data_IF_588433744956
#
_entry.id   IF_588433744956
#
_cell.length_a   1.000
_cell.length_b   1.000
_cell.length_c   1.000
_cell.angle_alpha   90.00
_cell.angle_beta   90.00
_cell.angle_gamma   90.00
#
_symmetry.space_group_name_H-M   'P 1'
#
loop_
_entity.id
_entity.type
_entity.pdbx_description
1 polymer ?
#
# COMPACT_ATOMS: atom_id res chain seq x y z
N UNK A 1 -10.67 7.21 -19.50
CA UNK A 1 -10.29 8.02 -18.53
C UNK A 1 -9.13 8.63 -17.90
N UNK A 2 -8.95 9.87 -17.72
CA UNK A 2 -7.53 10.59 -17.90
C UNK A 2 -6.87 10.52 -16.63
N UNK A 3 -5.81 9.91 -16.33
CA UNK A 3 -5.04 10.48 -15.33
C UNK A 3 -3.53 11.47 -16.07
N UNK A 4 -3.02 11.87 -15.29
CA UNK A 4 -1.82 13.05 -15.57
C UNK A 4 -0.57 12.92 -14.78
N UNK A 5 0.54 12.20 -14.93
CA UNK A 5 1.49 11.97 -14.26
C UNK A 5 2.27 13.44 -14.66
N UNK A 6 2.52 14.03 -13.15
CA UNK A 6 3.66 15.21 -13.30
C UNK A 6 5.05 15.07 -12.63
N UNK A 7 5.76 15.38 -13.43
CA UNK A 7 7.60 14.69 -12.36
C UNK A 7 7.97 15.96 -12.20
N UNK A 8 7.42 17.60 -12.91
CA UNK A 8 7.77 18.51 -12.17
C UNK A 8 7.09 19.39 -11.21
N UNK A 9 8.37 20.63 -10.34
CA UNK A 9 7.57 21.12 -10.11
C UNK A 9 6.75 22.50 -10.55
N UNK A 10 5.20 22.56 -10.22
CA UNK A 10 4.78 23.60 -10.96
C UNK A 10 3.48 23.35 -10.79
N UNK A 11 2.46 24.24 -11.38
CA UNK A 11 1.40 24.44 -11.02
C UNK A 11 0.26 23.40 -11.37
N UNK A 12 -0.61 23.11 -10.41
CA UNK A 12 -1.10 21.54 -10.58
C UNK A 12 -1.86 21.66 -12.37
N UNK A 13 -1.92 20.44 -12.92
CA UNK A 13 -2.70 20.43 -14.31
C UNK A 13 -3.95 20.56 -14.17
N UNK A 14 -4.44 20.92 -15.04
CA UNK A 14 -6.05 21.84 -15.33
C UNK A 14 -6.59 20.10 -16.21
N UNK A 15 -7.58 19.94 -16.07
CA UNK A 15 -8.69 18.99 -16.98
C UNK A 15 -8.96 20.17 -18.61
N UNK A 16 -9.38 19.34 -19.52
CA UNK A 16 -9.46 19.83 -21.03
C UNK A 16 -10.29 21.03 -20.64
N UNK A 17 -11.41 20.66 -19.77
CA UNK A 17 -12.24 21.50 -19.54
C UNK A 17 -11.88 22.94 -18.55
N UNK A 18 -10.84 23.11 -18.04
CA UNK A 18 -10.16 24.15 -17.33
C UNK A 18 -10.92 23.57 -15.77
N UNK A 19 -11.49 22.87 -15.65
CA UNK A 19 -11.19 22.45 -14.09
C UNK A 19 -10.26 21.90 -13.26
N UNK A 20 -10.34 21.89 -11.62
CA UNK A 20 -8.82 20.92 -11.86
C UNK A 20 -9.78 19.40 -11.43
N UNK A 21 -8.33 18.54 -11.21
CA UNK A 21 -8.95 17.20 -10.71
C UNK A 21 -9.29 17.06 -9.64
N UNK A 22 -9.68 16.09 -9.03
CA UNK A 22 -9.96 16.02 -7.68
C UNK A 22 -9.60 15.10 -6.93
N UNK A 23 -8.94 14.38 -7.43
CA UNK A 23 -7.57 13.45 -6.98
C UNK A 23 -6.54 13.54 -7.73
N UNK A 24 -5.67 13.62 -6.32
CA UNK A 24 -4.49 13.70 -6.69
C UNK A 24 -3.30 12.40 -5.79
N UNK A 25 -2.35 11.86 -6.30
CA UNK A 25 -1.56 11.25 -5.26
C UNK A 25 -0.18 11.40 -4.95
N UNK A 26 0.92 11.97 -4.43
CA UNK A 26 2.05 12.63 -4.29
C UNK A 26 3.28 11.30 -3.83
N UNK A 27 4.17 11.21 -4.62
CA UNK A 27 5.52 10.63 -4.32
C UNK A 27 6.39 11.07 -4.08
N UNK A 28 7.63 10.57 -3.81
CA UNK A 28 8.84 11.27 -4.22
C UNK A 28 9.30 11.75 -5.18
N UNK A 29 8.44 11.18 -6.19
CA UNK A 29 9.01 11.01 -7.65
C UNK A 29 8.10 11.16 -8.87
N UNK A 30 6.71 11.41 -8.29
CA UNK A 30 5.40 11.91 -9.39
C UNK A 30 4.64 12.09 -8.74
N UNK A 31 3.76 13.44 -9.41
CA UNK A 31 2.42 13.32 -8.73
C UNK A 31 1.65 12.90 -9.62
N UNK A 32 0.46 11.95 -9.80
CA UNK A 32 -0.43 11.54 -10.12
C UNK A 32 -2.01 11.78 -10.27
N UNK A 33 -2.27 13.09 -11.00
CA UNK A 33 -3.62 13.60 -10.83
C UNK A 33 -4.75 12.70 -11.56
N UNK A 34 -6.00 12.68 -11.15
CA UNK A 34 -6.76 11.32 -11.52
C UNK A 34 -8.34 11.94 -11.34
N UNK A 35 -9.83 12.02 -12.26
CA UNK A 35 -10.45 11.69 -12.13
C UNK A 35 -11.35 10.82 -10.93
N UNK A 36 -10.59 9.88 -10.53
CA UNK A 36 -10.96 8.83 -9.47
C UNK A 36 -10.18 8.10 -8.91
N UNK A 37 -10.18 7.34 -7.90
CA UNK A 37 -9.26 7.14 -7.17
C UNK A 37 -9.05 5.31 -8.33
N UNK A 38 -9.92 4.52 -8.77
CA UNK A 38 -9.23 4.14 -9.46
C UNK A 38 -8.18 4.17 -10.79
N UNK A 39 -7.84 5.50 -11.23
CA UNK A 39 -7.37 5.80 -12.08
C UNK A 39 -5.75 5.67 -11.52
N UNK A 40 -6.06 6.25 -10.11
CA UNK A 40 -4.85 6.56 -9.09
C UNK A 40 -4.11 4.89 -8.96
N UNK A 41 -4.78 4.23 -8.72
CA UNK A 41 -4.70 2.48 -8.45
C UNK A 41 -4.26 1.95 -9.43
N UNK A 42 -4.62 2.26 -10.73
CA UNK A 42 -4.37 1.67 -12.01
C UNK A 42 -2.31 2.19 -12.49
N UNK A 43 -2.35 3.23 -11.74
CA UNK A 43 -0.64 3.62 -11.87
C UNK A 43 -0.02 3.05 -11.04
N UNK A 44 -0.57 2.08 -9.88
CA UNK A 44 0.18 1.40 -9.35
C UNK A 44 -0.01 -0.27 -9.46
N UNK A 45 -1.38 -0.49 -10.27
CA UNK A 45 -1.55 -1.81 -10.94
C UNK A 45 -1.75 -1.98 -12.13
N UNK A 46 -0.82 -2.31 -12.90
CA UNK A 46 -1.50 -3.05 -14.02
C UNK A 46 -2.26 -3.32 -14.63
N UNK A 47 -3.23 -3.28 -15.44
CA UNK A 47 -4.63 -3.85 -16.45
C UNK A 47 -5.72 -3.29 -15.51
N UNK A 48 -5.79 -2.84 -14.52
CA UNK A 48 -6.48 -2.75 -13.35
C UNK A 48 -7.78 -1.81 -13.91
N UNK A 49 -7.31 -1.00 -14.48
CA UNK A 49 -8.66 0.17 -15.50
C UNK A 49 -8.99 -0.13 -16.53
N UNK A 50 -8.45 -1.36 -16.96
CA UNK A 50 -9.40 -2.47 -18.16
C UNK A 50 -10.10 -3.76 -17.55
N UNK A 51 -10.51 -3.79 -16.10
CA UNK A 51 -11.21 -4.55 -15.92
C UNK A 51 -12.82 -4.33 -16.01
N UNK A 52 -13.65 -4.81 -16.14
CA UNK A 52 -15.23 -4.83 -16.45
C UNK A 52 -15.91 -4.48 -15.72
N UNK A 53 -16.47 -3.51 -16.00
CA UNK A 53 -17.70 -3.58 -14.60
C UNK A 53 -18.83 -3.94 -14.70
N UNK A 54 -18.28 -5.07 -13.28
CA UNK A 54 -19.20 -6.17 -13.45
C UNK A 54 -18.45 -7.10 -12.16
N UNK A 55 -19.49 -8.48 -11.57
CA UNK A 55 -19.25 -8.68 -10.28
C UNK A 55 -18.00 -9.56 -10.95
N UNK A 56 -17.60 -10.16 -12.10
CA UNK A 56 -16.14 -10.87 -11.93
C UNK A 56 -15.22 -9.73 -12.06
N UNK A 57 -15.15 -8.44 -12.60
CA UNK A 57 -14.48 -7.50 -12.28
C UNK A 57 -14.11 -6.76 -11.06
N UNK A 58 -14.91 -6.76 -10.39
CA UNK A 58 -15.25 -6.36 -9.05
C UNK A 58 -14.10 -7.70 -8.25
N UNK A 59 -14.15 -8.42 -8.52
CA UNK A 59 -13.69 -10.08 -7.66
C UNK A 59 -12.56 -9.45 -8.18
N UNK A 60 -12.04 -9.71 -9.80
CA UNK A 60 -10.78 -9.47 -10.26
C UNK A 60 -10.18 -8.28 -9.25
N UNK A 61 -10.65 -7.01 -9.21
CA UNK A 61 -10.30 -5.68 -8.38
C UNK A 61 -9.62 -6.30 -7.06
N UNK A 62 -10.48 -6.54 -7.00
CA UNK A 62 -9.54 -6.77 -5.30
C UNK A 62 -8.80 -8.17 -5.44
N UNK A 63 -8.81 -8.71 -6.23
CA UNK A 63 -7.38 -9.74 -6.33
C UNK A 63 -6.13 -9.21 -6.99
N UNK A 64 -6.15 -8.31 -7.38
CA UNK A 64 -5.08 -7.34 -8.09
C UNK A 64 -4.56 -6.51 -6.87
N UNK A 65 -5.63 -5.47 -5.98
CA UNK A 65 -5.18 -4.93 -4.89
C UNK A 65 -4.78 -5.67 -3.86
N UNK A 66 -4.71 -7.09 -3.23
CA UNK A 66 -4.54 -7.90 -2.49
C UNK A 66 -2.64 -8.58 -2.87
N UNK A 67 -2.37 -8.91 -4.29
CA UNK A 67 -1.26 -8.87 -4.58
C UNK A 67 -0.94 -7.86 -4.76
N UNK A 68 -1.17 -6.50 -5.03
CA UNK A 68 -0.28 -5.79 -4.94
C UNK A 68 0.34 -4.98 -3.87
N UNK A 69 -0.44 -4.96 -2.85
CA UNK A 69 -0.43 -4.82 -1.02
C UNK A 69 0.36 -5.92 -0.56
N UNK A 70 0.57 -7.12 -1.25
CA UNK A 70 1.80 -7.70 -0.46
C UNK A 70 2.49 -7.90 -1.01
N UNK A 71 2.92 -7.47 -2.28
CA UNK A 71 3.99 -6.80 -2.84
C UNK A 71 5.00 -5.25 -2.45
N UNK A 72 3.78 -4.71 -1.78
CA UNK A 72 4.14 -3.54 -1.36
C UNK A 72 4.89 -3.32 -0.07
N UNK A 73 4.16 -4.35 0.45
CA UNK A 73 4.44 -4.84 1.99
C UNK A 73 5.67 -5.43 1.75
N UNK A 74 6.12 -6.40 1.19
CA UNK A 74 7.16 -6.99 0.79
C UNK A 74 8.84 -5.88 0.60
N UNK A 75 8.19 -5.40 -0.29
CA UNK A 75 9.24 -4.32 -0.65
C UNK A 75 9.66 -3.42 0.42
N UNK A 76 8.73 -2.48 1.38
CA UNK A 76 8.64 -1.75 2.45
C UNK A 76 9.28 -2.58 3.68
N UNK A 77 9.11 -3.51 3.94
CA UNK A 77 9.61 -4.59 4.83
C UNK A 77 11.11 -4.76 4.58
N UNK A 78 11.31 -4.88 3.26
CA UNK A 78 12.85 -5.34 3.10
C UNK A 78 13.72 -4.31 3.14
N UNK A 79 13.51 -2.63 2.96
CA UNK A 79 13.48 -1.47 2.70
C UNK A 79 13.80 -1.18 4.31
N UNK A 80 13.15 -1.38 5.31
CA UNK A 80 13.27 -0.98 6.17
C UNK A 80 14.05 -2.07 7.08
N UNK A 81 13.88 -3.24 6.65
CA UNK A 81 15.08 -3.99 7.36
C UNK A 81 16.11 -3.96 6.79
N UNK A 82 16.78 -3.54 5.56
CA UNK A 82 18.27 -3.17 5.06
C UNK A 82 18.24 -1.82 5.85
N UNK A 83 17.76 -0.94 6.28
CA UNK A 83 17.75 0.21 7.07
C UNK A 83 18.41 0.16 8.05
N UNK A 84 17.86 -0.49 8.84
CA UNK A 84 17.51 -0.92 10.30
C UNK A 84 19.07 -1.96 10.65
N UNK A 85 19.43 -2.73 9.15
CA UNK A 85 21.07 -2.79 9.71
C UNK A 85 22.22 -2.20 9.27
N UNK A 86 21.88 -1.21 8.41
CA UNK A 86 23.00 -0.10 8.12
C UNK A 86 23.19 0.86 9.38
N UNK A 87 21.83 1.01 10.04
CA UNK A 87 21.91 1.62 11.28
C UNK A 87 22.29 0.95 12.69
N UNK A 88 22.68 -0.22 12.34
CA UNK A 88 22.75 -1.31 13.49
C UNK A 88 22.18 -1.29 14.51
N UNK A 89 20.69 -1.08 14.23
CA UNK A 89 19.65 -1.11 15.36
C UNK A 89 19.01 -2.90 15.09
N UNK A 90 19.72 -3.77 14.04
CA UNK A 90 19.33 -4.59 13.75
C UNK A 90 20.99 -5.72 13.73
N UNK A 91 20.78 -6.65 14.47
CA UNK A 91 22.09 -7.85 14.54
C UNK A 91 21.62 -9.08 13.66
N UNK A 92 21.22 -9.47 12.72
CA UNK A 92 20.78 -10.65 11.99
C UNK A 92 21.06 -11.71 12.16
N UNK A 93 22.45 -11.57 13.07
CA UNK A 93 23.44 -13.33 13.70
C UNK A 93 23.43 -13.37 15.23
N UNK A 94 22.54 -12.10 15.88
CA UNK A 94 22.16 -12.35 17.40
C UNK A 94 20.32 -12.35 17.37
N UNK A 95 19.67 -12.12 16.45
CA UNK A 95 18.18 -12.29 16.44
C UNK A 95 17.46 -13.42 16.88
N UNK A 96 16.56 -13.45 16.98
CA UNK A 96 16.25 -14.70 17.56
C UNK A 96 15.57 -15.16 15.85
N UNK A 97 14.72 -16.59 16.07
CA UNK A 97 14.59 -16.89 14.81
C UNK A 97 13.09 -16.41 14.93
N UNK A 98 12.51 -16.40 15.50
CA UNK A 98 10.88 -15.69 15.30
C UNK A 98 11.10 -14.28 15.16
N UNK A 99 11.70 -13.25 15.56
CA UNK A 99 11.79 -12.21 14.43
C UNK A 99 12.32 -11.97 13.35
N UNK A 100 13.34 -13.09 13.17
CA UNK A 100 13.87 -13.19 11.76
C UNK A 100 12.55 -13.66 10.91
N UNK A 101 12.01 -14.85 11.44
CA UNK A 101 10.79 -15.75 10.59
C UNK A 101 9.85 -13.92 10.11
N UNK A 102 9.06 -13.14 11.40
CA UNK A 102 8.65 -12.24 10.67
C UNK A 102 9.02 -11.26 9.99
N UNK A 103 9.78 -10.74 10.23
CA UNK A 103 10.84 -9.53 9.03
C UNK A 103 10.94 -10.06 7.65
N UNK A 104 11.26 -11.19 7.56
CA UNK A 104 11.64 -12.26 6.26
C UNK A 104 10.76 -13.03 5.70
N UNK A 105 9.45 -12.85 6.53
CA UNK A 105 8.70 -13.92 5.92
C UNK A 105 7.80 -13.15 4.71
N UNK A 106 7.61 -13.76 3.60
CA UNK A 106 7.04 -13.77 2.38
C UNK A 106 5.35 -13.26 2.80
N UNK A 107 4.88 -11.97 2.22
CA UNK A 107 3.42 -11.61 2.86
C UNK A 107 2.85 -12.24 1.62
N UNK A 108 1.37 -12.59 1.59
CA UNK A 108 0.45 -13.03 0.51
C UNK A 108 0.38 -14.12 0.00
N UNK A 109 1.48 -15.28 0.52
CA UNK A 109 2.01 -16.33 0.66
C UNK A 109 1.41 -17.30 1.28
N UNK A 110 1.36 -18.60 1.19
CA UNK A 110 0.70 -19.83 2.44
C UNK A 110 1.76 -19.87 3.17
N UNK A 111 1.72 -18.64 3.80
CA UNK A 111 2.36 -18.52 5.25
C UNK A 111 1.79 -18.42 6.66
N UNK A 112 2.01 -18.69 7.47
CA UNK A 112 1.39 -18.69 8.96
C UNK A 112 1.72 -16.72 8.80
N UNK A 113 0.57 -16.11 9.04
CA UNK A 113 0.99 -14.79 9.58
C UNK A 113 1.11 -14.83 10.57
N UNK A 114 2.34 -13.40 11.38
CA UNK A 114 2.24 -13.44 12.81
C UNK A 114 1.46 -12.80 13.37
N UNK A 115 1.15 -13.48 14.67
CA UNK A 115 0.14 -13.01 15.97
C UNK A 115 0.56 -12.84 17.29
N UNK A 116 -0.13 -12.05 18.21
CA UNK A 116 0.40 -11.62 19.22
C UNK A 116 0.89 -9.97 19.11
N UNK A 117 2.00 -9.49 20.30
CA UNK A 117 1.94 -8.44 20.42
C UNK A 117 3.56 -8.73 19.43
N UNK A 118 4.26 -7.40 18.64
CA UNK A 118 4.91 -7.01 18.40
C UNK A 118 5.87 -5.98 19.08
N UNK A 119 6.96 -6.92 20.06
CA UNK A 119 7.71 -5.73 20.76
C UNK A 119 9.05 -5.07 20.02
N UNK A 120 9.41 -5.68 18.72
CA UNK A 120 10.62 -5.10 18.19
C UNK A 120 10.98 -3.84 17.19
N UNK A 121 11.32 -3.07 17.44
CA UNK A 121 11.73 -1.62 17.43
C UNK A 121 11.58 -1.27 15.91
N UNK A 122 11.71 -2.40 14.90
CA UNK A 122 11.18 -2.16 13.58
C UNK A 122 9.82 -2.52 13.07
N UNK A 123 8.98 -1.58 12.15
CA UNK A 123 7.93 -1.85 12.03
C UNK A 123 7.91 -3.02 11.58
N UNK A 124 7.02 -3.71 12.10
CA UNK A 124 6.52 -4.84 10.76
C UNK A 124 5.49 -4.47 9.75
N UNK A 125 5.70 -4.82 8.55
CA UNK A 125 4.61 -4.30 7.66
C UNK A 125 3.59 -5.82 7.50
N UNK A 126 2.72 -5.31 6.95
CA UNK A 126 1.70 -6.72 6.91
C UNK A 126 0.50 -6.45 5.64
N UNK A 127 0.07 -7.52 5.68
CA UNK A 127 -1.40 -6.85 4.31
C UNK A 127 -2.35 -7.09 5.64
N UNK A 128 -3.59 -6.36 5.35
CA UNK A 128 -4.90 -6.52 6.28
C UNK A 128 -5.75 -7.43 5.83
N UNK A 129 -5.52 -8.04 4.84
CA UNK A 129 -6.15 -9.00 4.01
C UNK A 129 -6.06 -10.68 4.84
N UNK A 130 -4.64 -10.85 5.36
CA UNK A 130 -4.39 -11.94 5.98
C UNK A 130 -4.94 -12.13 7.90
N UNK A 131 -5.36 -10.87 8.04
CA UNK A 131 -6.16 -10.75 9.43
C UNK A 131 -7.78 -10.52 9.33
N UNK A 132 -8.25 -10.72 10.66
CA UNK A 132 -9.65 -10.28 10.82
C UNK A 132 -9.82 -9.00 10.38
N UNK A 133 -11.56 -8.73 9.72
CA UNK A 133 -12.20 -9.76 9.49
C UNK A 133 -12.22 -10.71 8.75
N UNK A 134 -11.39 -10.82 7.54
CA UNK A 134 -10.71 -11.20 6.40
C UNK A 134 -10.66 -13.03 6.81
N UNK A 135 -10.02 -13.14 7.56
CA UNK A 135 -9.51 -14.62 8.18
C UNK A 135 -9.84 -15.22 9.88
N UNK A 136 -9.74 -15.47 10.71
CA UNK A 136 -9.71 -16.31 11.92
C UNK A 136 -8.64 -15.62 12.63
N UNK A 137 -7.49 -14.95 11.67
CA UNK A 137 -6.39 -14.40 12.71
C UNK A 137 -6.52 -12.98 13.10
N UNK A 138 -6.03 -12.59 14.19
CA UNK A 138 -6.63 -11.46 14.97
C UNK A 138 -5.33 -10.19 14.42
N UNK A 139 -5.72 -9.15 14.34
CA UNK A 139 -4.35 -8.39 14.31
C UNK A 139 -3.30 -8.23 14.84
N UNK A 140 -2.29 -8.42 14.46
CA UNK A 140 -0.96 -8.28 15.26
C UNK A 140 -1.22 -6.59 16.16
N UNK A 141 -0.51 -6.56 17.52
CA UNK A 141 -0.44 -5.16 18.09
C UNK A 141 0.90 -4.84 17.92
N UNK A 142 1.42 -3.60 18.48
CA UNK A 142 2.82 -3.09 18.12
C UNK A 142 2.80 -1.87 17.31
N UNK A 143 4.39 -2.12 16.88
CA UNK A 143 5.01 -1.26 15.50
C UNK A 143 4.32 -2.02 14.63
N UNK A 144 3.11 -1.67 13.57
CA UNK A 144 2.62 -2.71 12.71
C UNK A 144 2.42 -1.69 11.81
N UNK A 145 2.46 -1.85 10.59
CA UNK A 145 1.69 -0.96 10.03
C UNK A 145 1.23 -2.01 8.49
N UNK A 146 -0.09 -1.92 8.00
CA UNK A 146 -1.06 -2.82 7.34
C UNK A 146 -1.14 -1.71 6.17
N UNK A 147 -1.33 -2.46 4.85
CA UNK A 147 -1.26 -2.06 3.72
C UNK A 147 -2.64 -2.67 3.58
N UNK A 148 -3.94 -2.49 2.86
CA UNK A 148 -5.08 -2.58 3.00
C UNK A 148 -5.31 -2.50 1.49
N UNK A 149 -5.88 -3.85 1.11
CA UNK A 149 -6.19 -4.34 -0.20
C UNK A 149 -8.03 -3.85 -0.48
N UNK A 150 -8.66 -3.83 0.79
CA UNK A 150 -10.45 -3.80 0.88
C UNK A 150 -11.23 -3.08 -0.22
N UNK A 151 -10.36 -1.90 -0.56
CA UNK A 151 -11.25 -1.01 -1.12
C UNK A 151 -10.03 0.03 -2.11
N UNK A 152 -10.10 1.17 -3.00
CA UNK A 152 -9.35 1.59 -3.53
C UNK A 152 -8.83 3.11 -2.41
N UNK A 153 -9.87 3.34 -1.78
CA UNK A 153 -9.87 4.27 -0.97
C UNK A 153 -8.37 4.10 0.36
N UNK A 154 -8.85 2.66 0.88
CA UNK A 154 -8.06 2.43 1.94
C UNK A 154 -6.83 1.58 1.30
N UNK A 155 -6.74 1.16 0.39
CA UNK A 155 -5.61 0.79 -0.17
C UNK A 155 -4.53 2.38 -0.57
N UNK A 156 -5.16 3.32 -1.01
CA UNK A 156 -3.98 4.18 -0.94
C UNK A 156 -3.74 4.91 0.27
N UNK A 157 -4.85 5.40 0.83
CA UNK A 157 -5.16 5.64 2.54
C UNK A 157 -3.76 4.78 3.20
N UNK A 158 -3.78 3.38 3.38
CA UNK A 158 -2.67 2.83 3.81
C UNK A 158 -1.46 2.66 3.50
N UNK A 159 -1.26 3.06 2.03
CA UNK A 159 0.23 3.89 1.22
C UNK A 159 0.52 4.97 1.73
N UNK A 160 -0.73 5.48 2.13
CA UNK A 160 0.05 7.18 3.02
C UNK A 160 0.60 7.15 4.20
N UNK A 161 -0.24 6.55 5.23
CA UNK A 161 0.32 5.71 6.69
C UNK A 161 1.36 5.12 6.54
N UNK A 162 1.86 4.23 5.90
CA UNK A 162 3.39 3.47 5.44
C UNK A 162 4.14 4.77 4.99
N UNK A 163 3.51 6.43 4.58
CA UNK A 163 4.94 6.85 4.54
C UNK A 163 5.46 6.80 2.88
N UNK A 164 4.28 5.87 2.13
CA UNK A 164 4.44 5.89 0.32
C UNK A 164 4.64 7.18 -0.65
N UNK A 165 3.41 7.97 0.03
CA UNK A 165 2.29 9.05 -0.69
C UNK A 165 2.02 9.97 0.26
N UNK A 166 1.39 10.68 -0.53
CA UNK A 166 0.25 11.42 0.09
C UNK A 166 -1.18 11.35 -0.68
N UNK A 167 -2.40 11.17 -0.04
CA UNK A 167 -3.37 11.40 -1.16
C UNK A 167 -3.98 12.91 -0.81
N UNK A 168 -4.48 13.15 -2.00
CA UNK A 168 -5.09 14.35 -2.24
C UNK A 168 -6.32 14.15 -2.33
N UNK A 169 -8.05 14.85 -1.57
CA UNK A 169 -9.34 14.58 -2.48
C UNK A 169 -9.34 15.86 -2.30
N UNK A 170 -10.52 16.64 -3.37
CA UNK A 170 -11.22 17.82 -3.05
C UNK A 170 -12.01 17.70 -2.31
N UNK A 171 -12.73 18.09 -1.45
CA UNK A 171 -13.38 17.70 -0.87
C UNK A 171 -14.76 18.27 -0.67
N UNK A 172 -15.45 18.83 -2.44
CA UNK A 172 -16.16 18.75 -2.87
C UNK A 172 -16.71 17.02 -3.71
N UNK A 173 -16.03 16.45 -4.42
CA UNK A 173 -15.52 15.11 -4.74
C UNK A 173 -15.87 14.03 -4.00
N UNK A 174 -16.50 14.13 -2.81
CA UNK A 174 -16.22 13.02 -1.50
C UNK A 174 -18.07 13.18 -1.28
#
# INVERSE_FOLDING_TARGET
>A
MTFVISTEIGPAPLREDGTKFPFAFITDTETVYADSLTSIVARFIPGYEDLPDSYDGDVQSFILRVEEAAKVANQLQAMIVTAAIDAGELDVRNADEDTLTALYGIRGGAFAPFTGEWEHSIPLVLTSSDYEPYTKTPVPTGEVVLIDPTDERLFLSSLEDAGLGELFMDATAA
#
